data_IF_375641612826
#
_entry.id   IF_375641612826
#
_cell.length_a   1.000
_cell.length_b   1.000
_cell.length_c   1.000
_cell.angle_alpha   90.00
_cell.angle_beta   90.00
_cell.angle_gamma   90.00
#
_symmetry.space_group_name_H-M   'P 1'
#
loop_
_entity.id
_entity.type
_entity.pdbx_description
1 polymer ?
#
# COMPACT_ATOMS: atom_id res chain seq x y z
N UNK A 1 35.31 -16.23 7.53
CA UNK A 1 34.32 -16.93 7.13
C UNK A 1 32.66 -15.91 6.90
N UNK A 2 32.90 -16.06 5.47
CA UNK A 2 32.26 -14.39 5.10
C UNK A 2 30.65 -15.05 5.06
N UNK A 3 29.84 -13.95 5.58
CA UNK A 3 28.64 -13.86 6.16
C UNK A 3 27.78 -13.74 4.42
N UNK A 4 27.99 -13.62 3.60
CA UNK A 4 27.37 -13.02 2.27
C UNK A 4 26.51 -13.93 2.02
N UNK A 5 27.34 -15.46 2.49
CA UNK A 5 25.91 -16.47 1.57
C UNK A 5 24.73 -16.73 2.69
N UNK A 6 24.73 -15.83 3.81
CA UNK A 6 23.83 -15.94 4.96
C UNK A 6 23.02 -14.43 4.12
N UNK A 7 23.48 -13.50 3.85
CA UNK A 7 22.84 -12.66 3.11
C UNK A 7 21.73 -12.90 2.40
N UNK A 8 22.65 -13.58 1.04
CA UNK A 8 21.84 -14.39 0.13
C UNK A 8 20.92 -15.27 0.30
N UNK A 9 20.84 -15.81 1.50
CA UNK A 9 19.45 -17.28 1.70
C UNK A 9 18.20 -16.06 1.83
N UNK A 10 18.68 -14.79 3.20
CA UNK A 10 17.65 -13.75 3.13
C UNK A 10 17.03 -13.09 2.03
N UNK A 11 17.83 -12.58 1.06
CA UNK A 11 17.33 -12.41 -0.40
C UNK A 11 16.54 -12.75 -1.18
N UNK A 12 16.74 -14.30 -0.67
CA UNK A 12 16.58 -15.31 -1.57
C UNK A 12 14.83 -15.71 -0.80
N UNK A 13 14.65 -15.25 0.19
CA UNK A 13 13.39 -15.69 1.12
C UNK A 13 12.62 -14.44 0.65
N UNK A 14 13.17 -13.21 0.69
CA UNK A 14 12.31 -12.23 0.45
C UNK A 14 11.74 -12.03 -0.93
N UNK A 15 12.42 -12.31 -1.75
CA UNK A 15 11.92 -12.66 -3.05
C UNK A 15 10.35 -13.77 -3.37
N UNK A 16 10.86 -14.90 -2.20
CA UNK A 16 9.95 -15.66 -2.75
C UNK A 16 8.54 -15.42 -1.48
N UNK A 17 8.84 -14.63 -0.44
CA UNK A 17 7.85 -14.32 0.18
C UNK A 17 6.91 -13.35 -0.95
N UNK A 18 7.51 -12.50 -1.69
CA UNK A 18 6.68 -11.56 -3.03
C UNK A 18 6.02 -12.38 -3.67
N UNK A 19 6.92 -13.20 -4.39
CA UNK A 19 6.55 -13.99 -5.57
C UNK A 19 5.10 -14.63 -4.71
N UNK A 20 5.09 -15.26 -3.50
CA UNK A 20 3.92 -15.87 -2.94
C UNK A 20 2.53 -14.80 -2.74
N UNK A 21 3.04 -13.59 -2.32
CA UNK A 21 2.02 -12.31 -1.67
C UNK A 21 1.15 -12.05 -3.19
N UNK A 22 2.06 -11.72 -4.56
CA UNK A 22 1.76 -11.48 -5.83
C UNK A 22 0.58 -12.60 -6.21
N UNK A 23 0.74 -14.10 -5.79
CA UNK A 23 0.44 -14.85 -6.41
C UNK A 23 -0.98 -14.93 -5.81
N UNK A 24 -1.21 -15.13 -4.53
CA UNK A 24 -1.91 -14.79 -3.41
C UNK A 24 -3.49 -13.62 -3.96
N UNK A 25 -2.32 -12.16 -3.81
CA UNK A 25 -3.32 -11.25 -4.68
C UNK A 25 -3.71 -11.33 -6.07
N UNK A 26 -2.95 -11.87 -6.80
CA UNK A 26 -3.65 -12.43 -8.28
C UNK A 26 -5.07 -13.02 -7.75
N UNK A 27 -4.78 -14.46 -7.50
CA UNK A 27 -5.53 -15.64 -6.98
C UNK A 27 -7.41 -14.97 -6.61
N UNK A 28 -7.21 -13.98 -5.66
CA UNK A 28 -8.07 -13.27 -5.24
C UNK A 28 -8.80 -11.97 -6.19
N UNK A 29 -8.22 -11.69 -6.77
CA UNK A 29 -8.75 -10.47 -7.98
C UNK A 29 -9.38 -10.99 -8.61
N UNK A 30 -8.95 -12.69 -9.21
CA UNK A 30 -9.59 -13.40 -10.42
C UNK A 30 -10.63 -14.49 -9.55
N UNK A 31 -10.74 -13.95 -8.38
CA UNK A 31 -12.45 -14.69 -8.03
C UNK A 31 -11.97 -15.79 -6.85
N UNK A 32 -10.34 -16.12 -6.58
CA UNK A 32 -10.57 -17.63 -5.62
C UNK A 32 -10.66 -17.13 -3.91
N UNK A 33 -11.64 -18.12 -3.24
CA UNK A 33 -11.99 -17.89 -1.96
C UNK A 33 -10.88 -18.51 -1.03
N UNK A 34 -10.22 -17.90 -0.10
CA UNK A 34 -9.61 -17.86 0.49
C UNK A 34 -9.93 -19.80 1.68
N UNK A 35 -10.64 -20.58 1.58
CA UNK A 35 -10.57 -21.12 1.46
C UNK A 35 -9.62 -22.58 0.13
N UNK A 36 -9.77 -22.21 -0.78
CA UNK A 36 -8.95 -22.45 -1.96
C UNK A 36 -7.61 -22.12 -1.94
N UNK A 37 -7.54 -20.73 -1.69
CA UNK A 37 -6.26 -20.18 -1.90
C UNK A 37 -5.32 -21.06 0.09
N UNK A 38 -6.07 -21.30 0.80
CA UNK A 38 -5.52 -22.35 1.70
C UNK A 38 -5.45 -23.92 1.21
N UNK A 39 -5.99 -24.67 0.61
CA UNK A 39 -6.08 -25.78 -0.05
C UNK A 39 -4.62 -25.84 -1.32
N UNK A 40 -4.48 -24.46 -1.65
CA UNK A 40 -3.47 -24.38 -2.15
C UNK A 40 -1.94 -24.13 -1.70
N UNK A 41 -2.19 -23.94 -0.57
CA UNK A 41 -0.62 -23.42 0.11
C UNK A 41 -0.67 -24.33 1.33
N UNK A 42 -1.41 -25.82 1.51
CA UNK A 42 -1.19 -26.53 2.09
C UNK A 42 -1.50 -26.02 3.72
N UNK A 43 -2.28 -25.01 3.75
CA UNK A 43 -2.86 -24.64 4.91
C UNK A 43 -4.22 -24.91 5.79
N UNK A 44 -4.27 -25.47 7.11
CA UNK A 44 -5.07 -25.57 7.57
C UNK A 44 -6.52 -25.18 7.71
N UNK A 45 -6.70 -24.06 7.53
CA UNK A 45 -7.96 -23.32 7.47
C UNK A 45 -7.94 -22.01 6.64
N UNK A 46 -8.87 -21.68 6.73
CA UNK A 46 -8.87 -19.88 5.55
C UNK A 46 -7.91 -19.15 6.66
N UNK A 47 -8.43 -18.74 7.96
CA UNK A 47 -7.85 -18.03 8.56
C UNK A 47 -5.84 -18.29 8.54
N UNK A 48 -5.97 -19.56 8.26
CA UNK A 48 -4.29 -19.28 8.35
C UNK A 48 -3.74 -18.89 7.22
N UNK A 49 -4.46 -18.87 5.75
CA UNK A 49 -4.44 -18.13 4.86
C UNK A 49 -4.11 -16.48 4.23
N UNK A 50 -5.47 -16.31 5.34
CA UNK A 50 -5.57 -14.66 5.42
C UNK A 50 -4.54 -14.24 6.42
N UNK A 51 -3.89 -14.74 7.69
CA UNK A 51 -2.95 -14.39 8.33
C UNK A 51 -1.07 -14.58 7.48
N UNK A 52 -1.03 -15.46 6.81
CA UNK A 52 -0.34 -15.72 5.89
C UNK A 52 -0.18 -14.97 4.76
N UNK A 53 -0.93 -14.33 3.95
CA UNK A 53 -0.99 -13.30 3.20
C UNK A 53 -0.59 -11.63 3.95
N UNK A 54 -1.13 -11.28 5.10
CA UNK A 54 -1.20 -10.32 6.15
C UNK A 54 0.17 -10.06 6.60
N UNK A 55 1.24 -11.65 6.82
CA UNK A 55 2.16 -11.08 7.33
C UNK A 55 3.33 -11.52 6.25
N UNK A 56 2.94 -11.50 5.04
CA UNK A 56 3.69 -11.41 3.93
C UNK A 56 3.91 -9.91 3.57
N UNK A 57 2.71 -9.26 3.56
CA UNK A 57 2.63 -7.69 3.42
C UNK A 57 3.09 -7.47 4.06
N UNK A 58 3.37 -7.47 5.39
CA UNK A 58 4.30 -6.82 6.57
C UNK A 58 5.91 -6.98 6.23
N UNK A 59 6.21 -7.89 5.78
CA UNK A 59 7.58 -8.06 6.07
C UNK A 59 8.25 -7.62 4.15
N UNK A 60 7.04 -7.44 3.39
CA UNK A 60 7.36 -7.14 1.96
C UNK A 60 7.48 -4.80 2.77
N UNK A 61 6.59 -4.92 3.25
CA UNK A 61 6.62 -3.56 3.78
C UNK A 61 7.82 -3.05 4.19
N UNK A 62 8.53 -4.03 5.20
CA UNK A 62 9.30 -3.85 5.80
C UNK A 62 10.88 -3.80 5.09
N UNK A 63 11.03 -5.08 4.32
CA UNK A 63 11.97 -5.00 3.06
C UNK A 63 12.72 -3.83 2.04
N UNK A 64 11.12 -3.18 1.73
CA UNK A 64 11.26 -2.27 1.00
C UNK A 64 11.62 -0.97 1.72
N UNK A 65 11.43 -1.03 2.89
CA UNK A 65 11.55 0.03 3.43
C UNK A 65 13.00 0.88 3.37
N UNK A 66 14.37 0.17 3.36
CA UNK A 66 15.76 0.53 3.11
C UNK A 66 15.82 1.08 1.56
N UNK A 67 15.50 0.33 0.54
CA UNK A 67 15.42 0.64 -0.52
C UNK A 67 14.33 1.53 -0.84
N UNK A 68 13.49 1.65 -0.34
CA UNK A 68 12.45 3.22 -0.59
C UNK A 68 13.49 4.28 0.17
N UNK A 69 13.58 4.15 0.95
CA UNK A 69 14.06 5.15 2.03
C UNK A 69 15.69 5.97 1.17
N UNK A 70 16.52 4.85 0.10
CA UNK A 70 17.76 5.37 -0.80
C UNK A 70 17.14 5.54 -1.78
N UNK A 71 15.93 4.93 -2.89
CA UNK A 71 15.57 5.74 -3.92
C UNK A 71 14.82 7.05 -3.21
N UNK A 72 14.17 7.33 -2.31
CA UNK A 72 13.41 8.49 -1.81
C UNK A 72 14.80 9.87 -1.52
N UNK A 73 15.46 9.34 -1.24
CA UNK A 73 16.45 10.07 -0.61
C UNK A 73 17.56 10.55 -2.12
N UNK A 74 17.14 10.22 -2.92
CA UNK A 74 17.61 10.41 -4.74
C UNK A 74 16.17 11.70 -4.93
N UNK A 75 15.23 11.47 -4.89
CA UNK A 75 14.59 12.55 -5.02
C UNK A 75 14.17 13.42 -3.87
N UNK A 76 14.64 13.71 -2.69
CA UNK A 76 14.28 14.36 -1.71
C UNK A 76 13.17 13.49 -0.68
N UNK A 77 12.91 14.48 0.18
CA UNK A 77 11.96 14.02 2.03
C UNK A 77 10.54 14.02 0.98
N UNK A 78 9.93 14.74 0.03
CA UNK A 78 9.27 14.56 -0.79
C UNK A 78 8.30 13.48 -0.94
N UNK A 79 8.97 12.50 -1.47
CA UNK A 79 8.28 11.46 -1.55
C UNK A 79 7.85 10.41 -0.42
N UNK A 80 8.38 10.76 0.80
CA UNK A 80 8.17 9.88 2.15
C UNK A 80 6.88 10.58 2.61
N UNK A 81 6.76 12.13 2.73
CA UNK A 81 6.01 12.61 3.14
C UNK A 81 4.50 12.59 2.57
N UNK A 82 4.62 12.53 1.08
CA UNK A 82 3.41 12.07 0.31
C UNK A 82 3.13 10.69 0.76
N UNK A 83 3.53 9.71 0.93
CA UNK A 83 3.48 8.25 1.20
C UNK A 83 2.33 8.33 2.81
N UNK A 84 3.40 9.37 3.87
CA UNK A 84 2.94 9.14 4.89
C UNK A 84 1.50 9.84 4.98
N UNK A 85 1.39 10.86 4.36
CA UNK A 85 -0.04 11.67 4.44
C UNK A 85 -1.06 10.57 3.22
N UNK A 86 -0.05 9.88 2.43
CA UNK A 86 -1.39 8.98 1.68
C UNK A 86 -2.00 8.02 2.86
N UNK A 87 -1.01 7.33 3.62
CA UNK A 87 -1.17 6.27 4.40
C UNK A 87 -2.43 6.99 5.65
N UNK A 88 -2.07 8.10 6.45
CA UNK A 88 -2.79 8.85 7.01
C UNK A 88 -4.02 9.28 6.38
N UNK A 89 -4.59 9.62 5.20
CA UNK A 89 -5.75 9.56 4.87
C UNK A 89 -6.54 8.18 4.75
N UNK A 90 -5.28 7.19 4.04
CA UNK A 90 -6.31 5.63 3.96
C UNK A 90 -6.64 5.42 5.46
N UNK A 91 -6.29 5.58 6.39
CA UNK A 91 -6.77 5.27 7.91
C UNK A 91 -7.29 5.67 8.13
N UNK A 92 -7.87 7.39 8.12
CA UNK A 92 -9.36 7.88 8.30
C UNK A 92 -10.42 7.66 7.72
N UNK A 93 -10.50 7.73 6.10
CA UNK A 93 -11.12 6.56 5.23
C UNK A 93 -11.72 5.25 5.96
N UNK A 94 -10.50 4.39 6.20
CA UNK A 94 -10.92 3.12 6.90
C UNK A 94 -11.69 2.90 8.06
N UNK A 95 -11.38 4.37 9.14
CA UNK A 95 -12.16 4.41 10.34
C UNK A 95 -14.03 4.77 9.99
N UNK A 96 -14.02 5.31 8.84
CA UNK A 96 -15.35 6.21 8.19
C UNK A 96 -16.27 5.13 7.87
N UNK A 97 -16.81 4.12 8.81
CA UNK A 97 -17.93 3.04 8.02
C UNK A 97 -18.93 3.53 7.58
N UNK A 98 -19.11 4.98 6.54
CA UNK A 98 -20.10 5.37 5.98
C UNK A 98 -19.28 5.79 4.60
N UNK A 99 -18.42 5.78 4.55
CA UNK A 99 -16.83 5.99 3.70
C UNK A 99 -17.58 5.79 1.98
N UNK A 100 -17.90 4.41 1.70
CA UNK A 100 -18.53 3.94 0.48
C UNK A 100 -19.64 4.69 -0.03
N UNK A 101 -20.44 5.24 0.71
CA UNK A 101 -21.90 5.64 0.54
C UNK A 101 -21.94 7.30 0.21
N UNK A 102 -20.69 7.84 0.68
CA UNK A 102 -20.92 9.16 0.50
C UNK A 102 -20.89 10.06 -0.84
N UNK A 103 -19.94 9.68 -1.27
CA UNK A 103 -19.79 9.77 -2.41
C UNK A 103 -19.27 8.79 -4.21
N UNK A 104 -19.09 9.15 -5.49
CA UNK A 104 -19.62 8.53 -6.18
C UNK A 104 -18.55 7.50 -6.69
N UNK A 105 -17.13 7.70 -6.02
CA UNK A 105 -16.05 6.83 -6.66
C UNK A 105 -15.20 6.68 -5.01
N UNK A 106 -16.05 6.93 -4.08
CA UNK A 106 -15.06 6.69 -2.27
C UNK A 106 -14.56 5.52 -2.15
N UNK A 107 -15.25 4.42 -2.86
CA UNK A 107 -14.14 2.51 -2.72
C UNK A 107 -13.04 2.93 -3.89
N UNK A 108 -13.36 3.66 -5.04
CA UNK A 108 -11.87 3.80 -5.66
C UNK A 108 -10.72 4.76 -5.05
N UNK A 109 -11.13 5.71 -4.28
CA UNK A 109 -10.16 6.34 -3.18
C UNK A 109 -9.71 5.78 -2.34
N UNK A 110 -10.58 4.90 -1.49
CA UNK A 110 -9.93 3.90 -0.97
C UNK A 110 -8.90 3.29 -1.45
N UNK A 111 -9.18 2.44 -2.50
CA UNK A 111 -8.36 1.69 -3.24
C UNK A 111 -6.67 1.77 -3.65
N UNK A 112 -7.05 3.09 -4.27
CA UNK A 112 -6.02 3.85 -5.05
C UNK A 112 -5.22 4.01 -3.59
N UNK A 113 -5.74 4.40 -2.40
CA UNK A 113 -4.71 5.11 -1.02
C UNK A 113 -4.17 3.44 -0.58
N UNK A 114 -4.81 2.55 -0.95
CA UNK A 114 -4.04 1.75 -0.19
C UNK A 114 -3.05 0.93 -1.08
N UNK A 115 -2.70 1.20 -2.41
CA UNK A 115 -1.66 0.64 -3.13
C UNK A 115 -0.93 2.37 -3.08
N UNK A 116 -0.77 2.99 -3.08
CA UNK A 116 -0.45 4.51 -3.04
C UNK A 116 1.09 4.33 -2.40
N UNK A 117 0.98 4.00 -1.00
CA UNK A 117 2.53 3.65 -0.21
C UNK A 117 3.45 2.96 -1.01
N UNK A 118 2.95 1.74 -1.60
CA UNK A 118 3.97 1.23 -2.20
C UNK A 118 4.52 1.20 -3.33
N UNK A 119 3.59 2.57 -3.98
CA UNK A 119 4.09 2.30 -5.24
C UNK A 119 5.33 3.00 -5.54
N UNK A 120 6.16 2.73 -6.45
CA UNK A 120 7.31 3.61 -7.12
C UNK A 120 7.21 5.48 -6.72
N UNK A 121 7.91 6.43 -7.15
CA UNK A 121 8.12 7.28 -6.79
C UNK A 121 7.46 8.16 -7.51
N UNK A 122 6.82 8.02 -8.94
CA UNK A 122 6.71 8.40 -9.87
C UNK A 122 5.11 7.75 -10.17
N UNK A 123 4.78 6.26 -9.82
CA UNK A 123 3.75 5.64 -9.75
C UNK A 123 2.80 6.71 -8.27
N UNK A 124 3.51 7.03 -7.52
CA UNK A 124 2.96 7.02 -6.23
C UNK A 124 2.19 8.81 -6.65
N UNK A 125 3.17 9.61 -7.32
CA UNK A 125 2.66 11.00 -7.41
C UNK A 125 1.42 10.79 -8.46
N UNK A 126 1.03 9.87 -9.42
CA UNK A 126 -0.36 9.52 -10.41
C UNK A 126 -1.04 8.91 -9.50
N UNK A 127 -0.72 8.46 -8.26
CA UNK A 127 -2.29 7.54 -7.82
C UNK A 127 -2.13 8.78 -6.68
N UNK A 128 -1.85 9.84 -5.86
CA UNK A 128 -2.76 11.31 -5.14
C UNK A 128 -3.12 11.67 -5.80
N UNK A 129 -2.54 11.93 -7.66
CA UNK A 129 -3.57 12.73 -8.41
C UNK A 129 -4.31 12.17 -8.52
N UNK A 130 -4.61 11.02 -8.94
CA UNK A 130 -5.96 10.28 -9.19
C UNK A 130 -6.45 10.34 -7.78
N UNK A 131 -6.36 10.38 -6.65
CA UNK A 131 -6.97 9.81 -5.49
C UNK A 131 -7.68 11.33 -5.19
N UNK A 132 -6.73 12.49 -5.23
CA UNK A 132 -7.57 13.83 -4.88
C UNK A 132 -8.18 14.30 -6.23
N UNK A 133 -8.31 14.09 -7.60
CA UNK A 133 -9.19 14.26 -8.05
C UNK A 133 -10.66 13.67 -8.20
N UNK A 134 -10.42 11.96 -7.31
CA UNK A 134 -11.72 11.18 -7.06
C UNK A 134 -12.57 11.93 -5.87
N UNK A 135 -11.59 12.42 -5.14
CA UNK A 135 -12.40 12.99 -3.68
C UNK A 135 -13.30 13.85 -4.09
N UNK A 136 -15.06 13.38 -3.49
CA UNK A 136 -15.95 14.55 -3.51
C UNK A 136 -16.15 15.38 -2.52
N UNK A 137 -16.51 16.60 -2.45
CA UNK A 137 -16.88 17.72 -2.29
C UNK A 137 -17.61 17.18 -0.08
N UNK A 138 -17.54 17.92 0.65
CA UNK A 138 -18.51 17.30 1.73
C UNK A 138 -17.64 16.49 2.88
N UNK A 139 -16.35 16.19 3.03
CA UNK A 139 -15.91 15.78 3.65
C UNK A 139 -15.95 15.97 5.15
N UNK A 140 -16.01 15.10 6.27
CA UNK A 140 -15.74 15.45 7.91
C UNK A 140 -14.50 16.59 7.97
N UNK A 141 -14.54 17.61 8.63
CA UNK A 141 -13.54 18.27 8.80
C UNK A 141 -12.11 17.83 9.17
N UNK A 142 -12.33 16.66 9.89
CA UNK A 142 -10.96 15.65 10.26
C UNK A 142 -10.70 15.05 9.28
N UNK A 143 -11.38 14.14 8.14
CA UNK A 143 -11.05 14.18 7.01
C UNK A 143 -10.59 15.11 5.99
N UNK A 144 -11.42 16.65 5.79
CA UNK A 144 -10.57 17.60 4.93
C UNK A 144 -9.44 17.99 5.14
N UNK A 145 -9.30 17.87 6.30
CA UNK A 145 -8.03 18.32 7.14
C UNK A 145 -6.82 17.28 6.98
N UNK A 146 -6.59 15.98 6.24
CA UNK A 146 -6.30 15.11 5.95
C UNK A 146 -5.63 15.14 4.41
N UNK A 147 -6.81 15.16 3.67
CA UNK A 147 -6.89 15.93 2.22
C UNK A 147 -6.01 17.24 2.14
N UNK A 148 -6.20 18.00 2.76
CA UNK A 148 -5.79 19.50 2.67
C UNK A 148 -4.20 19.36 3.16
N UNK A 149 -3.57 18.24 3.73
CA UNK A 149 -2.62 18.09 4.10
C UNK A 149 -1.60 17.40 2.84
N UNK A 150 -2.20 15.93 2.35
CA UNK A 150 -2.08 15.30 1.38
C UNK A 150 -2.04 16.33 0.13
N UNK A 151 -2.54 17.41 0.01
CA UNK A 151 -2.61 18.17 -1.30
C UNK A 151 -1.58 18.68 -1.15
N UNK A 152 -1.11 19.61 0.04
CA UNK A 152 -0.29 20.50 0.15
C UNK A 152 1.71 19.69 0.43
N UNK A 153 1.46 18.76 0.62
CA UNK A 153 2.53 17.63 0.49
C UNK A 153 2.78 16.85 -1.09
N UNK A 154 1.74 16.56 -1.66
CA UNK A 154 1.58 16.82 -3.38
C UNK A 154 2.06 17.63 -4.24
N UNK A 155 1.50 18.86 -3.85
CA UNK A 155 2.14 20.40 -4.45
C UNK A 155 3.71 20.44 -3.83
N UNK A 156 4.21 20.32 -2.92
CA UNK A 156 5.33 20.74 -2.72
C UNK A 156 6.30 19.68 -2.97
N UNK A 157 6.02 18.31 -3.16
CA UNK A 157 6.90 17.20 -3.77
C UNK A 157 6.97 17.32 -5.43
N UNK A 158 5.76 18.18 -6.15
CA UNK A 158 5.58 18.02 -6.89
C UNK A 158 6.98 19.11 -7.80
N UNK A 159 7.73 19.12 -8.98
CA UNK A 159 8.65 20.27 -9.30
C UNK A 159 7.60 21.07 -10.63
N UNK A 160 7.86 22.28 -10.68
CA UNK A 160 6.62 22.94 -11.71
C UNK A 160 7.11 22.96 -13.01
#
# INVERSE_FOLDING_TARGET
MDLSELCEIRARRARLDAEELALIDRARRDGATWPAIAAALGLASRQAAEQRRHRLAQTAEREARPFRAEIDSAYGDGPAHLREAAIDLHRRIGADRRWDGRFPRAALVRETLSVAPDAPPGALYDLVSQALADLGAGLPAATQAAVDRLRADFEAASPG
#
